data_IF_239739971848
#
_entry.id   IF_239739971848
#
_cell.length_a   1.000
_cell.length_b   1.000
_cell.length_c   1.000
_cell.angle_alpha   90.00
_cell.angle_beta   90.00
_cell.angle_gamma   90.00
#
_symmetry.space_group_name_H-M   'P 1'
#
loop_
_entity.id
_entity.type
_entity.pdbx_description
1 polymer ?
#
# COMPACT_ATOMS: atom_id res chain seq x y z
N UNK A 1 -83.76 -72.83 54.39
CA UNK A 1 -82.89 -74.02 55.06
C UNK A 1 -81.24 -73.50 55.06
N UNK A 2 -80.83 -74.34 55.97
CA UNK A 2 -79.51 -74.18 56.37
C UNK A 2 -78.87 -73.31 57.16
N UNK A 3 -78.38 -73.22 58.41
CA UNK A 3 -77.89 -72.23 59.12
C UNK A 3 -76.45 -72.54 59.23
N UNK A 4 -75.77 -71.45 59.61
CA UNK A 4 -74.20 -71.45 60.56
C UNK A 4 -73.58 -69.78 61.01
N UNK A 5 -74.07 -69.12 62.20
CA UNK A 5 -73.20 -69.22 63.28
C UNK A 5 -71.87 -68.42 62.79
N UNK A 6 -71.76 -67.85 63.40
CA UNK A 6 -70.71 -67.49 64.46
C UNK A 6 -70.80 -65.79 65.38
N UNK A 7 -71.08 -66.15 66.40
CA UNK A 7 -71.40 -65.47 67.87
C UNK A 7 -70.92 -63.88 67.66
N UNK A 8 -71.81 -63.33 68.66
CA UNK A 8 -72.31 -61.82 69.03
C UNK A 8 -71.23 -61.32 70.52
N UNK A 9 -70.53 -60.09 70.87
CA UNK A 9 -70.74 -59.11 71.52
C UNK A 9 -70.39 -57.36 71.19
N UNK A 10 -71.30 -56.62 71.78
CA UNK A 10 -72.19 -56.35 72.74
C UNK A 10 -71.26 -55.78 73.71
N UNK A 11 -71.05 -54.78 74.30
CA UNK A 11 -71.93 -53.45 74.34
C UNK A 11 -71.45 -52.41 74.51
N UNK A 12 -71.90 -50.86 74.25
CA UNK A 12 -72.43 -49.89 75.33
C UNK A 12 -70.75 -49.03 74.99
N UNK A 13 -71.40 -47.42 75.12
CA UNK A 13 -72.43 -46.76 74.93
C UNK A 13 -71.83 -45.02 75.14
N UNK A 14 -72.57 -44.18 74.55
CA UNK A 14 -72.24 -43.01 74.06
C UNK A 14 -71.59 -41.93 74.92
N UNK A 15 -70.59 -41.33 74.46
CA UNK A 15 -70.45 -39.78 75.22
C UNK A 15 -69.65 -38.73 73.85
N UNK A 16 -70.13 -37.97 72.82
CA UNK A 16 -69.94 -36.81 73.21
C UNK A 16 -68.34 -36.44 72.26
N UNK A 17 -68.98 -35.28 71.39
CA UNK A 17 -68.60 -34.17 70.52
C UNK A 17 -67.13 -33.71 70.24
N UNK A 18 -67.14 -33.24 69.00
CA UNK A 18 -65.79 -32.41 68.54
C UNK A 18 -64.89 -32.83 67.26
N UNK A 19 -64.73 -32.59 66.12
CA UNK A 19 -63.68 -32.58 65.26
C UNK A 19 -63.68 -33.39 64.23
N UNK A 20 -64.53 -32.76 63.06
CA UNK A 20 -64.82 -32.95 62.04
C UNK A 20 -64.06 -31.88 61.29
N UNK A 21 -63.64 -30.48 62.01
CA UNK A 21 -62.77 -29.51 61.25
C UNK A 21 -61.31 -29.83 60.70
N UNK A 22 -61.49 -31.43 59.93
CA UNK A 22 -60.17 -31.46 59.61
C UNK A 22 -59.84 -31.36 57.57
N UNK A 23 -60.77 -29.92 57.27
CA UNK A 23 -60.61 -29.72 56.37
C UNK A 23 -59.28 -29.06 56.12
N UNK A 24 -58.91 -29.56 54.88
CA UNK A 24 -57.79 -28.86 54.10
C UNK A 24 -56.52 -28.17 54.49
N UNK A 25 -55.72 -28.80 55.48
CA UNK A 25 -54.99 -28.13 56.18
C UNK A 25 -53.04 -28.82 56.60
N UNK A 26 -53.12 -29.97 55.25
CA UNK A 26 -51.82 -30.14 55.10
C UNK A 26 -50.97 -29.98 53.53
N UNK A 27 -51.24 -28.74 53.20
CA UNK A 27 -50.95 -28.31 51.59
C UNK A 27 -50.33 -26.82 51.76
N UNK A 28 -50.39 -26.34 53.01
CA UNK A 28 -50.20 -24.59 53.13
C UNK A 28 -48.72 -24.41 53.89
N UNK A 29 -47.77 -25.67 53.61
CA UNK A 29 -45.95 -24.68 53.79
C UNK A 29 -45.65 -24.74 52.68
N UNK A 30 -45.46 -25.24 51.51
CA UNK A 30 -44.60 -25.31 50.42
C UNK A 30 -44.73 -23.84 49.38
N UNK A 31 -45.69 -23.15 49.72
CA UNK A 31 -45.94 -21.70 48.53
C UNK A 31 -45.43 -20.57 49.01
N UNK A 32 -44.48 -20.47 49.81
CA UNK A 32 -43.67 -19.49 50.14
C UNK A 32 -42.04 -19.19 49.30
N UNK A 33 -41.61 -19.97 48.97
CA UNK A 33 -40.14 -19.94 48.23
C UNK A 33 -39.94 -19.73 46.29
N UNK A 34 -41.64 -19.44 46.00
CA UNK A 34 -41.72 -19.29 44.65
C UNK A 34 -41.33 -17.96 44.13
N UNK A 35 -41.41 -17.13 44.72
CA UNK A 35 -41.01 -15.56 44.75
C UNK A 35 -40.01 -15.05 44.66
N UNK A 36 -39.30 -15.44 45.31
CA UNK A 36 -37.58 -15.10 45.32
C UNK A 36 -36.83 -15.55 44.01
N UNK A 37 -37.16 -17.05 43.12
CA UNK A 37 -37.16 -17.63 42.26
C UNK A 37 -36.96 -16.50 40.99
N UNK A 38 -37.92 -15.87 41.20
CA UNK A 38 -38.06 -15.24 40.10
C UNK A 38 -37.55 -13.98 39.77
N UNK A 39 -36.74 -13.38 41.09
CA UNK A 39 -35.87 -12.20 40.62
C UNK A 39 -34.48 -12.64 40.17
N UNK A 40 -34.12 -14.49 40.61
CA UNK A 40 -32.93 -14.45 40.32
C UNK A 40 -32.83 -15.00 38.34
N UNK A 41 -34.23 -15.58 38.77
CA UNK A 41 -34.46 -16.15 36.82
C UNK A 41 -34.09 -14.68 36.25
N UNK A 42 -34.78 -13.78 36.76
CA UNK A 42 -34.52 -12.50 35.42
C UNK A 42 -33.57 -11.60 35.57
N UNK A 43 -32.73 -11.74 36.81
CA UNK A 43 -31.39 -11.30 36.69
C UNK A 43 -30.70 -12.10 35.93
N UNK A 44 -30.69 -13.49 36.09
CA UNK A 44 -30.05 -14.46 34.88
C UNK A 44 -30.12 -14.20 33.36
N UNK A 45 -31.38 -13.57 33.30
CA UNK A 45 -31.83 -14.34 32.06
C UNK A 45 -31.06 -12.27 31.46
N UNK A 46 -31.42 -11.72 31.81
CA UNK A 46 -31.05 -10.29 31.51
C UNK A 46 -29.10 -10.58 31.30
N UNK A 47 -28.49 -11.48 31.76
CA UNK A 47 -26.84 -12.04 32.03
C UNK A 47 -26.93 -12.20 31.62
N UNK A 48 -27.56 -13.45 30.69
CA UNK A 48 -27.03 -14.63 29.57
C UNK A 48 -27.48 -13.38 28.22
N UNK A 49 -28.73 -12.70 28.10
CA UNK A 49 -28.67 -12.14 26.90
C UNK A 49 -27.84 -10.96 26.72
N UNK A 50 -27.40 -10.27 28.17
CA UNK A 50 -26.17 -9.41 27.56
C UNK A 50 -24.77 -10.21 26.92
N UNK A 51 -24.41 -11.53 27.66
CA UNK A 51 -24.02 -12.35 26.41
C UNK A 51 -23.91 -12.34 25.23
N UNK A 52 -25.06 -13.03 25.13
CA UNK A 52 -25.78 -13.52 23.81
C UNK A 52 -25.29 -12.25 22.94
N UNK A 53 -25.79 -10.62 23.31
CA UNK A 53 -25.84 -9.62 22.57
C UNK A 53 -23.79 -9.61 22.13
N UNK A 54 -23.06 -9.56 23.50
CA UNK A 54 -21.69 -9.63 22.83
C UNK A 54 -21.20 -10.27 21.83
N UNK A 55 -21.85 -11.51 21.89
CA UNK A 55 -21.35 -12.32 20.82
C UNK A 55 -22.21 -12.07 19.27
N UNK A 56 -23.50 -11.78 18.92
CA UNK A 56 -24.07 -11.94 17.98
C UNK A 56 -24.04 -10.34 17.23
N UNK A 57 -24.50 -9.46 18.02
CA UNK A 57 -25.09 -8.11 18.14
C UNK A 57 -23.06 -7.19 17.74
N UNK A 58 -22.04 -7.49 18.71
CA UNK A 58 -21.12 -7.01 18.29
C UNK A 58 -20.47 -7.81 16.76
N UNK A 59 -20.76 -9.42 16.85
CA UNK A 59 -19.98 -10.19 15.68
C UNK A 59 -20.74 -9.03 14.34
N UNK A 60 -21.94 -9.00 14.15
CA UNK A 60 -22.61 -8.44 13.30
C UNK A 60 -22.01 -6.86 12.71
N UNK A 61 -21.94 -6.38 13.59
CA UNK A 61 -21.09 -4.94 14.23
C UNK A 61 -19.82 -5.13 13.23
N UNK A 62 -18.80 -5.81 13.22
CA UNK A 62 -17.62 -6.01 13.04
C UNK A 62 -17.76 -6.63 11.87
N UNK A 63 -18.63 -7.15 11.12
CA UNK A 63 -18.78 -7.56 9.98
C UNK A 63 -19.13 -6.50 9.19
N UNK A 64 -20.45 -5.26 9.49
CA UNK A 64 -20.69 -4.02 9.12
C UNK A 64 -19.46 -3.46 8.25
N UNK A 65 -18.61 -3.22 10.05
CA UNK A 65 -17.58 -2.45 9.86
C UNK A 65 -16.30 -2.59 8.99
N UNK A 66 -16.15 -4.15 8.68
CA UNK A 66 -15.38 -4.29 7.60
C UNK A 66 -15.83 -3.90 5.92
N UNK A 67 -17.04 -4.49 5.85
CA UNK A 67 -17.65 -4.39 4.89
C UNK A 67 -17.65 -2.81 4.27
N UNK A 68 -18.22 -1.76 5.38
CA UNK A 68 -17.47 -0.09 5.24
C UNK A 68 -16.32 0.01 4.96
N UNK A 69 -15.79 -0.63 5.85
CA UNK A 69 -14.25 -0.47 5.13
C UNK A 69 -13.34 -0.73 3.81
N UNK A 70 -14.29 -1.73 3.36
CA UNK A 70 -13.62 -2.41 2.19
C UNK A 70 -14.67 -1.17 1.01
N UNK A 71 -15.11 -0.70 1.27
CA UNK A 71 -16.41 0.56 0.34
C UNK A 71 -15.74 1.59 0.62
N UNK A 72 -15.02 2.07 1.73
CA UNK A 72 -13.88 3.21 1.60
C UNK A 72 -13.25 3.41 0.96
N UNK A 73 -12.56 1.99 1.03
CA UNK A 73 -11.11 1.84 0.18
C UNK A 73 -11.62 2.16 -0.94
N UNK A 74 -12.60 1.77 -1.30
CA UNK A 74 -13.06 1.27 -3.15
C UNK A 74 -13.18 2.74 -3.32
N UNK A 75 -13.70 3.84 -2.42
CA UNK A 75 -14.38 4.96 -2.87
C UNK A 75 -13.36 5.81 -2.62
N UNK A 76 -12.43 5.92 -1.88
CA UNK A 76 -11.38 6.95 -2.02
C UNK A 76 -9.74 6.59 -3.30
N UNK A 77 -9.53 5.45 -3.35
CA UNK A 77 -8.93 4.67 -4.23
C UNK A 77 -9.58 5.11 -5.80
N UNK A 78 -10.76 5.16 -5.72
CA UNK A 78 -11.47 5.84 -7.27
C UNK A 78 -11.52 7.50 -7.49
N UNK A 79 -11.60 7.89 -6.18
CA UNK A 79 -11.77 9.32 -6.25
C UNK A 79 -10.15 10.00 -5.89
N UNK A 80 -9.14 9.14 -5.96
CA UNK A 80 -8.18 9.78 -5.57
C UNK A 80 -7.32 9.38 -7.84
N UNK A 81 -7.59 8.37 -8.53
CA UNK A 81 -7.66 8.12 -9.88
C UNK A 81 -7.96 9.44 -10.67
N UNK A 82 -9.18 9.76 -10.08
CA UNK A 82 -9.69 11.20 -10.94
C UNK A 82 -9.23 12.55 -10.54
N UNK A 83 -7.97 12.87 -9.72
CA UNK A 83 -7.56 14.15 -9.13
C UNK A 83 -6.43 14.18 -10.43
N UNK A 84 -6.35 16.25 -10.91
CA UNK A 84 -6.97 16.70 -10.57
C UNK A 84 -8.35 16.91 -10.52
N UNK A 85 -9.25 16.91 -10.86
CA UNK A 85 -10.97 17.03 -11.13
C UNK A 85 -11.52 16.54 -10.20
N UNK A 86 -11.45 17.51 -9.06
CA UNK A 86 -12.58 17.67 -8.21
C UNK A 86 -14.05 16.86 -8.46
N UNK A 87 -14.62 17.32 -9.96
CA UNK A 87 -16.04 17.22 -9.90
C UNK A 87 -16.00 15.61 -10.45
N UNK A 88 -15.21 14.48 -10.47
CA UNK A 88 -14.94 13.55 -11.26
C UNK A 88 -14.80 12.81 -9.46
N UNK A 89 -14.13 13.61 -9.46
CA UNK A 89 -13.69 12.67 -8.12
C UNK A 89 -14.97 12.52 -7.12
N UNK A 90 -15.42 13.34 -6.75
CA UNK A 90 -16.57 13.51 -6.13
C UNK A 90 -17.55 12.19 -6.77
N UNK A 91 -17.85 12.37 -8.16
CA UNK A 91 -19.01 11.47 -8.68
C UNK A 91 -18.29 10.25 -8.84
N UNK A 92 -17.31 9.55 -8.61
CA UNK A 92 -16.75 8.15 -8.50
C UNK A 92 -16.62 7.79 -7.11
N UNK A 93 -16.21 8.65 -6.25
CA UNK A 93 -16.22 8.56 -4.76
C UNK A 93 -17.97 7.82 -4.27
N UNK A 94 -18.78 9.01 -4.88
CA UNK A 94 -20.29 8.50 -4.82
C UNK A 94 -20.70 6.70 -5.79
N UNK A 95 -20.46 7.26 -6.53
CA UNK A 95 -20.49 6.01 -7.51
C UNK A 95 -20.86 4.94 -6.93
N UNK A 96 -18.96 4.57 -6.19
CA UNK A 96 -18.14 3.32 -5.66
C UNK A 96 -18.77 3.02 -4.32
N UNK A 97 -19.37 4.18 -3.32
CA UNK A 97 -20.04 4.07 -2.33
C UNK A 97 -21.08 3.34 -2.11
N UNK A 98 -21.94 3.58 -3.49
CA UNK A 98 -23.52 3.27 -3.52
C UNK A 98 -23.30 1.69 -4.35
N UNK A 99 -22.51 1.36 -5.34
CA UNK A 99 -22.50 -0.06 -5.77
C UNK A 99 -22.21 -0.94 -4.73
N UNK A 100 -21.02 -0.77 -3.68
CA UNK A 100 -21.24 -1.64 -2.32
C UNK A 100 -22.14 -1.72 -1.35
N UNK A 101 -22.36 -2.48 -0.73
CA UNK A 101 -23.43 -2.32 0.83
C UNK A 101 -22.89 -3.01 2.03
N UNK A 102 -23.36 -2.58 2.96
CA UNK A 102 -23.14 -2.60 4.35
C UNK A 102 -24.53 -3.26 5.07
N UNK A 103 -24.22 -3.90 6.35
CA UNK A 103 -25.94 -4.70 6.35
C UNK A 103 -26.65 -4.66 5.37
N UNK A 104 -26.20 -4.81 4.60
CA UNK A 104 -27.21 -5.71 3.00
C UNK A 104 -28.00 -4.33 2.21
N UNK A 105 -27.69 -2.86 2.57
CA UNK A 105 -27.87 -2.01 2.49
C UNK A 105 -27.09 -1.34 1.59
N UNK A 106 -27.46 -0.33 0.30
CA UNK A 106 -26.39 -0.07 -0.09
C UNK A 106 -26.19 1.74 0.71
N UNK A 107 -24.63 2.04 0.61
CA UNK A 107 -23.95 2.64 1.45
C UNK A 107 -24.48 4.19 0.95
N UNK A 108 -25.26 5.21 1.61
CA UNK A 108 -24.88 6.32 0.85
C UNK A 108 -24.22 7.44 1.45
N UNK A 109 -23.33 8.30 0.46
CA UNK A 109 -22.39 9.05 1.15
C UNK A 109 -23.10 10.96 1.01
N UNK A 110 -22.81 11.73 1.72
CA UNK A 110 -22.81 13.27 1.37
C UNK A 110 -21.80 13.78 1.51
N UNK A 111 -21.50 14.33 0.04
CA UNK A 111 -20.09 14.62 -0.87
C UNK A 111 -19.64 15.92 0.17
N UNK A 112 -20.38 16.37 1.12
CA UNK A 112 -20.01 17.95 1.98
C UNK A 112 -19.61 17.61 3.06
N UNK A 113 -19.49 16.64 3.62
CA UNK A 113 -19.44 16.21 4.94
C UNK A 113 -18.35 14.46 4.94
N UNK A 114 -18.54 14.11 3.85
CA UNK A 114 -17.95 12.71 4.01
C UNK A 114 -16.72 12.51 2.96
N UNK A 115 -16.56 13.56 2.15
CA UNK A 115 -14.94 14.10 1.34
C UNK A 115 -14.80 15.27 1.64
N UNK A 116 -13.14 14.48 1.83
CA UNK A 116 -11.94 15.67 1.87
C UNK A 116 -11.07 15.42 1.09
N UNK A 117 -10.64 16.52 0.62
CA UNK A 117 -9.80 16.73 -0.27
C UNK A 117 -8.19 17.25 0.31
N UNK A 118 -6.99 16.79 0.39
CA UNK A 118 -5.71 17.39 1.04
C UNK A 118 -4.97 16.93 -0.12
N UNK A 119 -3.66 17.47 1.01
CA UNK A 119 -2.49 17.28 0.97
C UNK A 119 -1.91 15.47 1.76
N UNK A 120 -1.39 14.81 1.23
CA UNK A 120 -0.36 13.77 2.14
C UNK A 120 1.26 14.13 1.82
N UNK A 121 1.47 13.86 3.50
CA UNK A 121 2.93 13.72 3.22
C UNK A 121 3.57 12.54 3.68
N UNK A 122 4.03 11.75 2.68
CA UNK A 122 4.32 10.97 3.07
C UNK A 122 5.59 10.43 3.89
N UNK A 123 6.41 11.98 4.46
CA UNK A 123 7.05 11.36 5.11
C UNK A 123 7.06 11.67 6.43
N UNK A 124 6.02 12.43 6.71
CA UNK A 124 5.29 12.68 7.87
C UNK A 124 4.39 12.24 8.31
N UNK A 125 3.41 11.37 7.12
CA UNK A 125 2.03 9.89 7.13
C UNK A 125 1.20 10.69 8.36
N UNK A 126 0.87 12.25 7.28
CA UNK A 126 -0.21 13.26 7.96
C UNK A 126 -0.52 13.95 6.61
N UNK A 127 -2.17 13.82 7.01
CA UNK A 127 -2.94 14.64 6.01
C UNK A 127 -3.34 15.98 6.39
N UNK A 128 -3.16 17.06 5.33
CA UNK A 128 -3.67 18.17 5.65
C UNK A 128 -4.86 18.63 4.73
N UNK A 129 -5.84 18.68 5.19
CA UNK A 129 -7.23 19.33 4.37
C UNK A 129 -7.17 20.21 3.83
N UNK A 130 -7.58 20.65 2.20
CA UNK A 130 -7.46 21.43 1.65
C UNK A 130 -8.87 22.48 1.22
N UNK A 131 -8.87 23.41 1.51
CA UNK A 131 -10.29 24.09 0.93
C UNK A 131 -10.21 25.06 -0.24
N UNK A 132 -11.30 25.99 -0.57
CA UNK A 132 -11.67 26.77 -1.82
C UNK A 132 -10.41 26.51 -2.86
N UNK A 133 -9.77 27.31 -3.55
CA UNK A 133 -9.30 26.61 -4.96
C UNK A 133 -8.01 26.19 -4.72
N UNK A 134 -7.52 25.97 -3.60
CA UNK A 134 -6.71 24.81 -2.75
C UNK A 134 -6.51 23.52 -3.38
N UNK A 135 -7.72 23.21 -3.01
CA UNK A 135 -7.94 21.59 -3.74
C UNK A 135 -7.50 21.46 -4.84
N UNK A 136 -7.58 21.95 -6.41
CA UNK A 136 -7.11 21.59 -7.14
C UNK A 136 -5.38 20.98 -7.43
N UNK A 137 -4.76 20.98 -5.99
CA UNK A 137 -3.18 20.62 -5.92
C UNK A 137 -3.40 19.85 -4.87
N UNK A 138 -4.57 19.01 -4.86
CA UNK A 138 -5.03 17.96 -3.79
C UNK A 138 -4.58 16.56 -4.53
N UNK A 139 -3.65 15.64 -3.68
CA UNK A 139 -3.00 14.64 -3.79
C UNK A 139 -3.60 13.77 -3.14
N UNK A 140 -4.21 14.01 -2.08
CA UNK A 140 -5.23 12.69 -1.32
C UNK A 140 -6.70 12.79 -1.30
N UNK A 141 -7.27 11.94 -1.19
CA UNK A 141 -8.63 12.12 -0.56
C UNK A 141 -9.09 11.13 0.38
N UNK A 142 -9.65 12.04 0.84
CA UNK A 142 -10.05 11.32 2.48
C UNK A 142 -12.05 11.36 2.25
N UNK A 143 -12.42 9.99 2.53
CA UNK A 143 -13.67 9.51 2.49
C UNK A 143 -13.87 9.00 4.14
N UNK A 144 -14.66 9.44 4.40
CA UNK A 144 -15.63 9.02 5.66
C UNK A 144 -16.97 8.08 5.44
N UNK A 145 -16.69 7.18 5.81
CA UNK A 145 -18.43 6.09 5.81
C UNK A 145 -18.61 5.85 6.84
N UNK A 146 -20.12 5.74 7.28
CA UNK A 146 -20.46 5.91 8.60
C UNK A 146 -22.11 4.94 8.31
N UNK A 147 -22.40 4.52 9.13
CA UNK A 147 -23.60 3.88 9.62
C UNK A 147 -24.30 4.05 11.00
N UNK A 148 -24.97 5.28 11.05
CA UNK A 148 -24.98 6.37 12.32
C UNK A 148 -26.80 6.27 12.29
N UNK A 149 -27.49 6.50 13.64
CA UNK A 149 -28.70 6.77 14.08
C UNK A 149 -29.11 7.87 13.67
N UNK A 150 -28.36 8.89 13.31
CA UNK A 150 -28.87 10.39 12.35
C UNK A 150 -29.06 10.06 11.05
N UNK A 151 -28.22 8.93 10.27
CA UNK A 151 -28.81 9.10 9.35
C UNK A 151 -29.55 8.14 8.89
N UNK A 152 -30.34 7.06 9.77
CA UNK A 152 -31.45 6.21 10.15
C UNK A 152 -30.87 4.73 9.51
N UNK A 153 -29.65 4.86 9.80
CA UNK A 153 -28.83 3.76 8.91
C UNK A 153 -28.01 3.04 9.79
N UNK A 154 -28.56 3.39 11.34
CA UNK A 154 -27.50 2.57 12.29
C UNK A 154 -27.36 1.11 12.25
N UNK A 155 -26.60 0.09 12.80
CA UNK A 155 -26.42 -1.50 12.87
C UNK A 155 -27.86 -1.85 13.84
N UNK A 156 -28.74 -2.19 13.67
CA UNK A 156 -29.78 -2.74 14.52
C UNK A 156 -28.91 -3.46 15.43
N UNK A 157 -29.24 -3.92 16.69
CA UNK A 157 -29.20 -4.35 17.65
C UNK A 157 -30.05 -5.44 17.79
N UNK A 158 -30.23 -6.47 18.00
CA UNK A 158 -31.21 -7.80 18.34
C UNK A 158 -31.39 -8.18 19.77
N UNK A 159 -30.19 -8.79 20.13
CA UNK A 159 -30.46 -8.42 21.50
C UNK A 159 -29.95 -7.45 22.72
N UNK A 160 -29.47 -6.61 22.05
CA UNK A 160 -28.84 -4.87 22.99
C UNK A 160 -30.34 -4.29 22.97
N UNK A 161 -31.43 -4.77 22.25
CA UNK A 161 -32.53 -4.05 22.97
C UNK A 161 -33.42 -4.57 24.02
N UNK A 162 -33.12 -5.81 24.73
CA UNK A 162 -33.54 -6.11 25.77
C UNK A 162 -32.43 -5.57 27.18
N UNK A 163 -31.67 -4.66 26.79
CA UNK A 163 -30.80 -4.33 27.90
C UNK A 163 -30.90 -2.24 27.52
N UNK A 164 -31.57 -1.87 26.18
CA UNK A 164 -31.71 -0.76 26.19
C UNK A 164 -31.15 -0.59 24.95
N UNK A 165 -30.36 -0.97 24.42
CA UNK A 165 -29.75 -0.14 23.30
C UNK A 165 -30.20 -0.65 21.61
N UNK A 166 -31.04 0.37 20.95
CA UNK A 166 -31.19 -0.24 20.02
C UNK A 166 -30.46 -0.46 18.82
N UNK A 167 -29.65 0.27 18.65
CA UNK A 167 -28.52 0.15 17.07
C UNK A 167 -26.95 0.97 17.73
N UNK A 168 -26.41 0.55 17.05
CA UNK A 168 -24.59 0.54 17.33
C UNK A 168 -24.64 1.26 15.64
N UNK A 169 -23.18 2.27 15.93
CA UNK A 169 -23.37 3.29 15.01
C UNK A 169 -21.81 2.99 14.45
N UNK A 170 -21.30 2.80 13.41
CA UNK A 170 -20.07 2.58 13.00
C UNK A 170 -19.41 3.76 11.78
N UNK A 171 -18.21 3.89 11.91
CA UNK A 171 -17.91 4.60 11.21
C UNK A 171 -16.60 4.59 10.93
N UNK A 172 -16.17 4.55 9.57
CA UNK A 172 -14.76 4.30 9.20
C UNK A 172 -13.85 5.19 8.33
N UNK A 173 -12.64 5.08 8.14
CA UNK A 173 -12.10 6.44 7.48
C UNK A 173 -11.13 5.91 6.62
N UNK A 174 -11.10 6.17 5.10
CA UNK A 174 -9.86 6.28 4.03
C UNK A 174 -9.32 6.92 3.46
N UNK A 175 -7.68 6.77 3.51
CA UNK A 175 -7.24 7.70 2.92
C UNK A 175 -6.88 7.36 1.53
N UNK A 176 -6.66 8.05 0.40
CA UNK A 176 -5.90 7.56 -0.85
C UNK A 176 -5.48 8.67 -1.51
N UNK A 177 -4.13 8.66 -2.02
CA UNK A 177 -3.14 9.31 -2.19
C UNK A 177 -2.78 9.00 -3.40
N UNK A 178 -2.93 10.05 -4.83
CA UNK A 178 -2.49 9.62 -5.73
C UNK A 178 -1.06 10.31 -6.06
N UNK A 179 -0.26 9.24 -6.65
CA UNK A 179 1.59 9.78 -7.15
C UNK A 179 0.71 10.02 -8.59
N UNK A 180 1.15 11.06 -9.27
CA UNK A 180 1.02 11.80 -10.23
C UNK A 180 2.34 11.04 -11.35
N UNK A 181 1.44 10.70 -12.11
CA UNK A 181 2.63 10.23 -13.52
C UNK A 181 3.82 11.57 -13.83
N UNK A 182 4.66 11.16 -13.85
CA UNK A 182 5.42 12.32 -14.29
C UNK A 182 6.51 11.55 -15.44
N UNK A 183 6.95 12.38 -16.41
CA UNK A 183 7.66 12.32 -17.63
C UNK A 183 8.63 13.19 -17.76
N UNK A 184 10.24 12.66 -17.90
CA UNK A 184 11.40 13.52 -17.68
C UNK A 184 12.05 13.41 -19.18
N UNK A 185 12.22 14.25 -20.20
CA UNK A 185 13.17 14.15 -21.12
C UNK A 185 14.65 14.31 -20.78
N UNK A 186 15.70 12.78 -21.03
CA UNK A 186 17.08 13.38 -20.59
C UNK A 186 17.55 13.08 -21.32
N UNK A 187 19.04 13.99 -22.18
CA UNK A 187 19.77 13.33 -23.07
C UNK A 187 20.83 13.14 -22.34
N UNK A 188 21.83 11.78 -22.62
CA UNK A 188 22.93 11.33 -22.35
C UNK A 188 23.75 10.86 -23.35
N UNK A 189 24.94 11.71 -23.81
CA UNK A 189 25.90 11.88 -24.52
C UNK A 189 26.70 10.57 -24.25
N UNK A 190 26.94 10.20 -25.66
CA UNK A 190 27.88 8.77 -25.33
C UNK A 190 29.12 8.92 -24.72
N UNK A 191 29.75 9.69 -24.44
CA UNK A 191 30.82 10.73 -23.08
C UNK A 191 30.41 10.92 -21.70
N UNK A 192 29.42 10.09 -21.74
CA UNK A 192 28.67 10.11 -19.93
C UNK A 192 29.42 9.21 -19.33
N UNK A 193 30.22 9.02 -18.62
CA UNK A 193 30.70 7.95 -17.60
C UNK A 193 30.18 7.90 -16.15
N UNK A 194 29.63 6.83 -15.92
CA UNK A 194 28.62 6.71 -15.16
C UNK A 194 29.69 6.38 -13.57
N UNK A 195 30.63 6.15 -13.61
CA UNK A 195 31.84 6.94 -12.16
C UNK A 195 31.96 7.79 -11.63
N UNK A 196 31.93 8.89 -13.07
CA UNK A 196 32.37 10.78 -12.73
C UNK A 196 30.41 11.19 -12.11
N UNK A 197 29.81 10.69 -12.05
CA UNK A 197 28.17 11.02 -11.32
C UNK A 197 28.52 11.59 -9.95
N UNK A 198 28.01 12.96 -9.69
CA UNK A 198 27.66 13.33 -8.87
C UNK A 198 29.28 13.57 -8.06
N UNK A 199 30.34 13.41 -9.25
CA UNK A 199 31.68 13.77 -8.49
C UNK A 199 32.09 15.27 -8.67
N UNK A 200 32.87 15.76 -7.96
CA UNK A 200 33.52 17.15 -8.39
C UNK A 200 34.18 17.11 -9.53
N UNK A 201 34.04 18.38 -10.03
CA UNK A 201 34.99 18.94 -10.86
C UNK A 201 36.52 18.49 -10.90
N UNK A 202 36.72 18.17 -11.77
CA UNK A 202 38.65 17.46 -12.27
C UNK A 202 38.54 16.15 -11.37
N UNK A 203 37.81 15.55 -10.84
CA UNK A 203 37.66 14.12 -10.29
C UNK A 203 38.06 12.96 -11.36
N UNK A 204 38.34 11.92 -11.59
CA UNK A 204 39.22 11.26 -12.28
C UNK A 204 38.94 9.57 -12.58
N UNK A 205 38.16 9.55 -13.58
CA UNK A 205 38.14 7.80 -13.64
C UNK A 205 38.76 7.05 -15.12
N UNK A 206 38.86 5.57 -15.29
CA UNK A 206 39.85 5.30 -16.36
C UNK A 206 41.29 5.82 -16.25
N UNK A 207 42.03 6.04 -14.76
CA UNK A 207 43.00 5.98 -14.38
C UNK A 207 43.82 5.45 -14.88
N UNK A 208 43.90 4.03 -14.95
CA UNK A 208 44.81 2.78 -15.24
C UNK A 208 44.51 1.85 -16.38
N UNK A 209 43.80 2.87 -17.73
CA UNK A 209 42.89 2.27 -19.23
C UNK A 209 44.15 2.26 -19.80
N UNK A 210 44.10 0.65 -20.76
CA UNK A 210 45.03 0.67 -21.78
C UNK A 210 45.81 1.51 -22.70
N UNK A 211 44.80 2.93 -22.85
CA UNK A 211 44.90 4.02 -23.58
C UNK A 211 46.05 5.07 -23.09
N UNK A 212 46.16 4.96 -22.04
CA UNK A 212 46.66 6.50 -20.77
C UNK A 212 46.02 7.66 -21.41
N UNK A 213 44.81 7.20 -20.94
CA UNK A 213 43.93 8.24 -21.42
C UNK A 213 42.46 8.43 -20.40
N UNK A 214 42.96 9.17 -19.23
CA UNK A 214 41.81 9.04 -18.40
C UNK A 214 40.36 10.04 -18.69
N UNK A 215 39.76 10.08 -17.74
CA UNK A 215 38.34 10.36 -18.12
C UNK A 215 38.29 11.52 -16.69
N UNK A 216 37.49 12.76 -17.23
CA UNK A 216 37.73 14.02 -15.93
C UNK A 216 36.12 14.47 -16.04
N UNK A 217 35.46 14.57 -14.71
CA UNK A 217 34.70 15.12 -14.29
C UNK A 217 34.32 16.52 -14.87
N UNK A 218 33.69 17.06 -15.12
CA UNK A 218 33.26 18.41 -15.53
C UNK A 218 32.19 19.28 -14.58
N UNK A 219 31.87 20.36 -15.27
CA UNK A 219 30.95 21.09 -14.94
C UNK A 219 29.29 21.09 -15.68
N UNK A 220 28.20 21.49 -14.85
CA UNK A 220 27.36 21.96 -15.68
C UNK A 220 27.19 22.34 -16.97
N UNK A 221 28.20 23.25 -17.41
CA UNK A 221 28.12 24.01 -18.64
C UNK A 221 29.54 23.86 -19.21
N UNK A 222 30.10 22.84 -18.57
CA UNK A 222 30.83 21.42 -19.75
C UNK A 222 31.71 20.87 -18.93
N UNK A 223 30.34 20.19 -19.20
CA UNK A 223 30.05 18.44 -18.40
C UNK A 223 31.50 17.40 -18.78
N UNK A 224 31.96 17.75 -20.08
CA UNK A 224 33.45 16.48 -20.13
C UNK A 224 32.17 15.13 -20.03
N UNK A 225 33.17 14.03 -19.30
CA UNK A 225 32.63 12.76 -19.32
C UNK A 225 31.41 12.78 -18.14
N UNK A 226 31.11 13.87 -17.41
CA UNK A 226 30.33 13.86 -15.78
C UNK A 226 28.94 13.47 -16.76
N UNK A 227 28.35 12.55 -16.22
CA UNK A 227 26.53 12.53 -16.37
C UNK A 227 25.58 13.91 -15.81
N UNK A 228 25.02 14.28 -16.40
CA UNK A 228 23.90 15.68 -16.03
C UNK A 228 22.85 14.28 -14.62
N UNK A 229 22.35 14.83 -13.69
CA UNK A 229 21.46 14.71 -13.28
C UNK A 229 19.91 14.54 -14.05
N UNK A 230 19.19 13.36 -13.86
CA UNK A 230 17.42 13.60 -14.40
C UNK A 230 17.35 14.26 -13.35
N UNK A 231 16.53 15.67 -13.71
CA UNK A 231 15.68 16.69 -12.87
C UNK A 231 14.30 15.94 -12.44
N UNK A 232 14.43 14.83 -11.73
CA UNK A 232 12.77 14.82 -11.35
C UNK A 232 12.94 14.20 -9.51
N UNK A 233 11.91 14.46 -8.57
CA UNK A 233 12.01 13.85 -7.90
C UNK A 233 12.00 12.32 -7.33
N UNK A 234 13.07 12.15 -6.49
CA UNK A 234 12.82 10.68 -6.48
C UNK A 234 12.09 10.41 -5.02
N UNK A 235 11.40 8.87 -4.81
CA UNK A 235 10.71 8.59 -3.68
C UNK A 235 11.14 7.32 -3.38
N UNK A 236 11.76 6.41 -2.34
CA UNK A 236 11.76 5.38 -2.21
C UNK A 236 10.63 4.56 -2.50
N UNK A 237 10.91 3.29 -2.93
CA UNK A 237 9.86 2.32 -3.43
C UNK A 237 9.00 3.24 -5.07
N UNK A 238 9.01 4.07 -5.09
CA UNK A 238 8.29 4.47 -6.72
C UNK A 238 9.47 3.21 -8.00
N UNK A 239 8.15 3.24 -8.67
CA UNK A 239 8.79 2.35 -9.70
C UNK A 239 9.27 3.48 -11.05
N UNK A 240 10.19 3.09 -11.66
CA UNK A 240 10.61 4.10 -13.23
C UNK A 240 10.31 3.09 -14.37
N UNK A 241 10.33 3.52 -15.53
CA UNK A 241 10.41 2.40 -16.85
C UNK A 241 11.26 3.56 -17.62
N UNK A 242 11.45 3.46 -18.83
CA UNK A 242 12.71 4.00 -19.95
C UNK A 242 11.57 3.39 -21.14
N UNK A 243 10.40 3.95 -21.50
CA UNK A 243 9.52 3.62 -22.40
C UNK A 243 9.89 4.36 -24.04
N UNK A 244 10.88 5.37 -23.99
CA UNK A 244 10.73 5.70 -25.47
C UNK A 244 12.78 6.38 -25.12
N UNK A 245 13.51 5.69 -25.36
CA UNK A 245 14.89 5.61 -26.26
C UNK A 245 15.38 5.93 -27.58
N UNK A 246 15.95 7.04 -27.53
CA UNK A 246 16.24 7.43 -29.18
C UNK A 246 17.66 7.70 -29.19
N UNK A 247 18.26 7.39 -30.52
CA UNK A 247 19.54 8.24 -30.75
C UNK A 247 20.82 6.56 -30.45
N UNK A 248 21.90 6.82 -30.47
CA UNK A 248 22.59 5.53 -30.44
C UNK A 248 23.73 6.27 -30.22
N UNK A 249 24.69 5.47 -29.87
CA UNK A 249 26.31 5.85 -28.96
C UNK A 249 27.28 4.85 -29.86
N UNK A 250 28.19 5.02 -29.56
CA UNK A 250 29.93 4.13 -30.15
C UNK A 250 30.64 4.43 -28.98
N UNK A 251 31.24 3.32 -28.67
CA UNK A 251 32.70 3.57 -27.74
C UNK A 251 33.59 4.10 -28.19
N UNK A 252 33.78 3.96 -29.88
CA UNK A 252 34.89 4.72 -30.58
C UNK A 252 34.26 5.02 -31.41
N UNK A 253 35.02 6.56 -32.01
CA UNK A 253 34.31 6.94 -33.01
C UNK A 253 34.63 6.42 -34.73
N UNK A 254 35.18 5.16 -34.76
CA UNK A 254 35.35 4.50 -35.74
C UNK A 254 34.85 3.26 -35.45
N UNK A 255 34.11 2.86 -34.74
CA UNK A 255 32.97 1.97 -34.61
C UNK A 255 31.73 1.89 -35.25
N UNK A 256 30.31 1.07 -35.19
CA UNK A 256 29.17 1.22 -35.67
C UNK A 256 28.86 2.18 -34.68
N UNK A 257 27.28 2.44 -34.54
CA UNK A 257 26.57 2.74 -33.91
C UNK A 257 25.57 1.61 -33.27
N UNK A 258 25.47 1.87 -31.65
CA UNK A 258 24.60 0.48 -30.88
C UNK A 258 23.28 1.53 -30.30
N UNK A 259 22.64 0.32 -30.46
CA UNK A 259 21.07 0.45 -29.88
C UNK A 259 20.94 0.72 -28.39
N UNK A 260 20.24 0.86 -27.62
CA UNK A 260 20.05 1.19 -25.89
C UNK A 260 20.94 -0.19 -25.41
N UNK A 261 20.64 -1.48 -26.18
CA UNK A 261 20.75 -2.98 -25.34
C UNK A 261 22.55 -2.76 -25.36
N UNK A 262 22.87 -2.53 -26.54
CA UNK A 262 24.67 -2.56 -26.86
C UNK A 262 25.02 -3.37 -27.47
N UNK A 263 26.00 -3.89 -27.61
CA UNK A 263 26.66 -5.16 -28.28
C UNK A 263 26.32 -6.22 -27.32
N UNK A 264 25.49 -6.93 -27.76
CA UNK A 264 25.35 -8.05 -27.62
C UNK A 264 26.12 -8.99 -27.32
N UNK A 265 27.55 -8.84 -28.47
CA UNK A 265 28.49 -9.54 -28.59
C UNK A 265 29.87 -9.61 -27.61
N UNK A 266 29.82 -8.66 -27.06
CA UNK A 266 30.97 -7.97 -26.50
C UNK A 266 30.59 -7.13 -25.01
N UNK A 267 30.13 -8.32 -24.00
CA UNK A 267 29.99 -8.21 -23.05
C UNK A 267 31.09 -8.20 -21.75
N UNK A 268 31.31 -7.26 -21.34
CA UNK A 268 32.51 -6.77 -19.95
C UNK A 268 32.31 -6.46 -19.07
N UNK A 269 33.17 -5.87 -18.00
CA UNK A 269 33.30 -5.19 -17.14
C UNK A 269 34.04 -3.60 -17.40
N UNK A 270 34.53 -2.83 -16.21
CA UNK A 270 35.35 -1.47 -16.51
C UNK A 270 36.88 -2.36 -16.52
N UNK A 271 37.52 -1.98 -16.87
CA UNK A 271 39.15 -2.34 -16.69
C UNK A 271 39.76 -1.97 -14.97
N UNK A 272 38.86 -0.99 -14.65
CA UNK A 272 39.51 -0.47 -13.41
C UNK A 272 38.62 -0.74 -11.92
N UNK A 273 37.46 -1.87 -12.51
CA UNK A 273 36.51 -1.85 -11.50
C UNK A 273 35.38 -1.29 -11.08
N UNK A 274 35.53 -1.15 -10.04
CA UNK A 274 33.86 0.00 -8.97
C UNK A 274 35.84 0.97 -9.09
N UNK A 275 35.17 2.06 -9.30
CA UNK A 275 35.82 3.65 -9.13
C UNK A 275 34.39 4.90 -8.71
N UNK A 276 35.57 5.53 -7.64
CA UNK A 276 34.81 6.74 -7.13
C UNK A 276 33.88 6.36 -6.33
N UNK A 277 33.78 5.25 -5.02
CA UNK A 277 32.84 4.78 -4.82
C UNK A 277 31.65 4.40 -5.36
N UNK A 278 31.45 4.10 -6.35
CA UNK A 278 30.35 3.75 -7.58
C UNK A 278 30.67 1.95 -8.20
N UNK A 279 29.71 1.10 -7.44
CA UNK A 279 29.95 0.12 -8.04
C UNK A 279 30.34 -0.37 -9.55
N UNK A 280 31.64 -1.07 -9.77
CA UNK A 280 31.14 -1.92 -11.34
C UNK A 280 29.99 -2.35 -11.83
N UNK A 281 29.83 -2.90 -13.30
CA UNK A 281 28.53 -3.69 -13.96
C UNK A 281 29.32 -4.63 -14.71
N UNK A 282 29.27 -5.68 -14.69
CA UNK A 282 28.98 -6.25 -16.03
C UNK A 282 27.61 -6.50 -16.99
N UNK A 283 28.34 -5.97 -18.07
CA UNK A 283 27.01 -5.36 -19.26
C UNK A 283 27.53 -5.37 -20.60
N UNK A 284 26.93 -5.11 -21.77
CA UNK A 284 27.33 -5.26 -22.78
C UNK A 284 27.79 -3.97 -23.16
N UNK A 285 28.90 -4.15 -23.87
CA UNK A 285 29.44 -2.78 -24.20
C UNK A 285 28.38 -1.66 -25.48
N UNK A 286 28.52 -0.30 -24.94
CA UNK A 286 27.01 0.61 -25.38
C UNK A 286 26.09 0.72 -24.73
N UNK A 287 25.44 -0.75 -23.52
CA UNK A 287 24.40 -0.26 -22.91
C UNK A 287 24.25 0.94 -22.29
N UNK A 288 22.67 1.31 -22.38
CA UNK A 288 22.58 2.29 -21.34
C UNK A 288 22.23 1.88 -20.15
N UNK A 289 22.99 2.71 -18.95
CA UNK A 289 22.97 2.09 -17.77
C UNK A 289 22.71 3.07 -16.95
N UNK A 290 22.22 2.82 -15.78
CA UNK A 290 21.15 3.54 -14.72
C UNK A 290 22.13 3.83 -13.55
N UNK A 291 22.19 4.58 -12.47
CA UNK A 291 23.14 4.89 -11.54
C UNK A 291 21.69 5.75 -10.20
N UNK A 292 21.48 5.08 -9.11
CA UNK A 292 21.12 6.13 -7.98
C UNK A 292 21.81 6.53 -6.76
N UNK A 293 21.88 7.62 -6.30
CA UNK A 293 22.56 8.45 -5.37
C UNK A 293 21.58 9.09 -4.47
N UNK A 294 22.05 9.42 -3.32
CA UNK A 294 22.13 10.12 -2.17
C UNK A 294 22.45 11.56 -2.72
N UNK A 295 22.68 12.45 -1.11
CA UNK A 295 23.04 13.71 -1.86
C UNK A 295 24.51 13.94 -1.63
N UNK A 296 24.85 12.81 -0.95
CA UNK A 296 26.61 12.19 -0.48
C UNK A 296 27.66 12.80 -1.68
N UNK A 297 28.67 12.99 -1.79
CA UNK A 297 29.78 13.18 -3.26
C UNK A 297 29.90 11.28 -2.38
N UNK A 298 29.90 10.59 -3.65
CA UNK A 298 30.02 8.85 -4.18
C UNK A 298 31.47 8.17 -3.81
N UNK A 299 32.32 9.21 -3.23
CA UNK A 299 33.86 7.99 -2.71
C UNK A 299 33.64 8.64 -1.61
N UNK A 300 33.40 8.97 -0.99
CA UNK A 300 33.06 8.74 0.65
C UNK A 300 32.71 7.60 1.53
N UNK A 301 32.16 6.75 0.91
CA UNK A 301 32.25 5.42 0.96
C UNK A 301 32.78 4.52 0.00
N UNK A 302 33.09 3.16 0.67
CA UNK A 302 33.01 2.27 -0.36
C UNK A 302 31.75 1.76 -1.26
N UNK A 303 32.45 1.03 -2.50
CA UNK A 303 31.42 0.95 -3.77
C UNK A 303 30.47 -0.57 -2.96
N UNK A 304 29.42 -0.65 -3.41
CA UNK A 304 28.35 -1.81 -2.94
C UNK A 304 28.70 -2.87 -4.34
N UNK A 305 28.23 -3.92 -3.91
CA UNK A 305 28.36 -5.34 -5.11
C UNK A 305 27.80 -4.76 -6.03
N UNK A 306 29.02 -5.53 -7.17
CA UNK A 306 28.58 -5.07 -8.73
C UNK A 306 27.10 -6.14 -8.88
N UNK A 307 26.52 -5.60 -10.41
CA UNK A 307 25.55 -6.58 -10.82
C UNK A 307 25.81 -7.13 -11.87
N UNK A 308 25.68 -8.28 -12.36
CA UNK A 308 26.12 -8.81 -13.60
C UNK A 308 24.86 -9.40 -14.37
N UNK A 309 25.08 -8.69 -15.82
CA UNK A 309 23.99 -8.55 -16.53
C UNK A 309 24.56 -9.51 -18.07
N UNK A 310 25.30 -10.88 -17.54
CA UNK A 310 26.29 -11.22 -19.04
C UNK A 310 24.82 -12.09 -19.84
N UNK A 311 23.88 -12.92 -19.16
CA UNK A 311 23.10 -13.29 -19.52
C UNK A 311 21.88 -13.10 -20.11
N UNK A 312 21.55 -13.54 -20.75
CA UNK A 312 20.05 -12.96 -21.46
C UNK A 312 18.80 -13.47 -19.91
N UNK A 313 19.34 -13.99 -19.26
CA UNK A 313 18.34 -14.60 -18.44
C UNK A 313 18.38 -13.64 -17.05
N UNK A 314 19.79 -12.64 -17.25
CA UNK A 314 19.79 -11.82 -16.31
C UNK A 314 19.36 -10.32 -16.90
N UNK A 315 19.62 -10.29 -18.04
CA UNK A 315 18.88 -8.78 -19.11
C UNK A 315 17.23 -9.13 -19.09
N UNK A 316 16.13 -10.60 -18.92
CA UNK A 316 15.07 -10.87 -19.21
C UNK A 316 14.60 -10.59 -17.80
N UNK A 317 14.09 -9.44 -17.26
CA UNK A 317 13.58 -9.53 -15.90
C UNK A 317 12.20 -8.48 -16.29
N UNK A 318 11.17 -8.45 -14.96
CA UNK A 318 10.66 -7.46 -15.36
C UNK A 318 10.49 -6.63 -14.57
N UNK A 319 10.92 -6.28 -13.39
CA UNK A 319 11.75 -5.77 -12.26
C UNK A 319 12.78 -5.54 -11.60
N UNK A 320 13.43 -4.85 -11.32
CA UNK A 320 15.00 -4.79 -10.85
C UNK A 320 14.55 -3.97 -9.49
N UNK A 321 15.70 -3.81 -9.01
CA UNK A 321 15.75 -3.10 -7.05
C UNK A 321 17.17 -2.72 -7.04
N UNK A 322 17.25 -1.68 -7.98
CA UNK A 322 19.13 -1.29 -7.44
C UNK A 322 19.20 -1.14 -6.34
N UNK A 323 20.89 -0.86 -5.65
CA UNK A 323 20.79 0.00 -4.52
C UNK A 323 21.68 1.12 -4.44
N UNK A 324 21.72 2.24 -3.64
CA UNK A 324 22.30 3.06 -3.43
C UNK A 324 23.89 2.82 -4.41
N UNK A 325 24.09 3.86 -5.40
CA UNK A 325 25.89 3.56 -6.18
C UNK A 325 25.94 2.45 -7.13
N UNK A 326 25.15 1.61 -7.14
CA UNK A 326 25.14 0.33 -7.84
C UNK A 326 24.86 0.95 -9.01
N UNK A 327 25.86 0.66 -10.37
CA UNK A 327 25.40 0.61 -11.47
C UNK A 327 24.51 -0.46 -12.30
N UNK A 328 23.01 -0.40 -12.59
CA UNK A 328 22.48 -1.10 -13.26
C UNK A 328 22.19 -1.01 -15.04
N UNK A 329 21.80 -2.51 -15.64
CA UNK A 329 21.47 -2.23 -16.81
C UNK A 329 19.80 -1.70 -16.93
N UNK A 330 19.90 -0.63 -18.28
CA UNK A 330 19.01 -0.60 -18.23
C UNK A 330 18.25 -0.87 -20.34
N UNK A 331 19.13 -0.68 -21.15
CA UNK A 331 19.22 -1.50 -22.41
C UNK A 331 18.25 -0.35 -23.10
N UNK A 332 16.94 -0.80 -23.63
CA UNK A 332 16.26 -0.39 -24.24
C UNK A 332 14.28 -0.47 -23.27
N UNK A 333 14.89 -0.58 -22.03
CA UNK A 333 13.86 -0.31 -21.25
C UNK A 333 12.64 -1.74 -21.51
N UNK A 334 13.59 -2.89 -22.18
CA UNK A 334 12.22 -4.20 -22.20
C UNK A 334 13.31 -5.34 -22.10
N UNK A 335 12.17 -6.44 -21.76
CA UNK A 335 12.59 -7.77 -21.60
C UNK A 335 12.99 -8.24 -23.07
N UNK A 336 13.34 -9.11 -23.21
CA UNK A 336 13.49 -9.94 -24.66
C UNK A 336 11.93 -10.64 -24.82
N UNK A 337 10.63 -10.46 -24.52
CA UNK A 337 9.78 -10.90 -24.98
C UNK A 337 8.91 -9.34 -25.03
N UNK A 338 9.90 -7.99 -24.97
CA UNK A 338 9.02 -6.52 -25.20
C UNK A 338 8.29 -5.98 -24.44
N UNK A 339 8.59 -6.88 -23.11
CA UNK A 339 7.73 -6.27 -22.11
C UNK A 339 8.58 -5.39 -21.14
N UNK A 340 7.81 -4.11 -20.86
CA UNK A 340 8.34 -3.00 -20.26
C UNK A 340 9.04 -3.68 -18.96
N UNK A 341 10.28 -3.31 -18.17
CA UNK A 341 11.31 -3.24 -17.34
C UNK A 341 10.74 -2.20 -15.80
N UNK A 342 10.68 -2.59 -15.32
CA UNK A 342 10.41 -1.34 -14.03
C UNK A 342 12.19 -1.46 -13.21
N UNK A 343 11.77 -0.15 -12.60
CA UNK A 343 12.94 0.39 -11.91
C UNK A 343 12.44 0.82 -10.78
N UNK A 344 12.68 0.03 -8.76
CA UNK A 344 12.38 0.40 -8.31
C UNK A 344 13.36 1.44 -7.55
N UNK A 345 12.95 2.66 -7.50
CA UNK A 345 13.84 3.85 -6.42
C UNK A 345 14.57 3.38 -5.14
N UNK A 346 15.67 3.23 -5.03
CA UNK A 346 16.36 2.47 -3.76
C UNK A 346 15.99 3.58 -2.49
N UNK A 347 16.04 3.30 -1.28
CA UNK A 347 16.15 4.07 -0.05
C UNK A 347 17.28 4.62 0.01
N UNK A 348 16.90 6.11 0.04
CA UNK A 348 17.71 7.04 0.44
C UNK A 348 18.17 8.04 -0.70
N UNK A 349 17.46 7.45 -2.37
CA UNK A 349 17.89 7.66 -3.53
C UNK A 349 16.92 9.60 -3.51
N UNK A 350 18.03 9.92 -4.16
CA UNK A 350 18.00 11.90 -4.30
C UNK A 350 18.42 11.99 -6.03
N UNK A 351 19.13 11.53 -6.16
CA UNK A 351 19.70 11.88 -7.69
C UNK A 351 19.40 10.67 -8.18
N UNK A 352 19.33 10.45 -9.74
CA UNK A 352 19.14 9.74 -10.91
C UNK A 352 20.16 10.22 -12.13
N UNK A 353 20.98 9.47 -12.23
CA UNK A 353 21.85 9.60 -13.21
C UNK A 353 21.66 8.35 -14.58
N UNK A 354 22.04 8.47 -15.25
CA UNK A 354 21.91 7.77 -16.96
C UNK A 354 23.31 8.05 -17.68
N UNK A 355 23.76 6.93 -17.82
CA UNK A 355 25.09 6.99 -18.94
C UNK A 355 25.43 5.97 -19.84
N UNK A 356 25.88 5.74 -20.63
CA UNK A 356 26.64 4.86 -21.86
C UNK A 356 27.84 4.04 -20.61
N UNK A 357 27.34 2.42 -20.97
CA UNK A 357 28.21 1.52 -20.40
C UNK A 357 29.79 1.43 -21.85
N UNK A 358 31.04 1.56 -21.07
CA UNK A 358 31.94 1.19 -21.50
C UNK A 358 32.74 0.77 -20.93
N UNK A 359 34.31 -0.35 -21.11
CA UNK A 359 34.78 -0.43 -20.08
C UNK A 359 36.22 0.01 -19.50
N UNK A 360 36.47 1.26 -20.31
CA UNK A 360 37.13 2.55 -20.36
C UNK A 360 37.16 3.74 -21.33
N UNK A 361 37.98 4.64 -21.08
CA UNK A 361 37.98 5.78 -21.68
C UNK A 361 36.64 6.33 -22.60
N UNK A 362 35.60 6.61 -21.57
CA UNK A 362 34.34 7.50 -22.22
C UNK A 362 35.09 8.78 -22.90
N UNK A 363 36.06 9.30 -22.82
CA UNK A 363 35.85 10.30 -23.66
C UNK A 363 36.01 10.59 -25.15
N UNK A 364 36.68 9.18 -25.79
CA UNK A 364 36.58 9.06 -27.57
C UNK A 364 34.77 8.33 -27.77
N UNK A 365 34.32 8.33 -26.93
CA UNK A 365 32.84 7.39 -27.33
C UNK A 365 31.90 8.88 -28.02
N UNK A 366 31.36 8.39 -28.74
CA UNK A 366 30.27 9.26 -29.65
C UNK A 366 29.11 9.43 -29.36
N UNK A 367 28.30 9.90 -30.46
CA UNK A 367 26.54 9.49 -30.12
C UNK A 367 25.56 10.53 -28.81
N UNK A 368 24.86 10.91 -29.00
CA UNK A 368 23.85 10.74 -27.53
C UNK A 368 22.64 9.95 -28.04
N UNK A 369 21.64 9.73 -26.70
CA UNK A 369 20.05 9.66 -26.26
C UNK A 369 19.59 10.46 -26.03
N UNK A 370 18.28 10.36 -26.41
CA UNK A 370 17.44 11.48 -25.67
C UNK A 370 16.82 10.20 -24.85
N UNK A 371 16.35 10.18 -23.35
CA UNK A 371 15.90 9.23 -23.09
C UNK A 371 14.28 9.78 -22.49
N UNK A 372 13.13 9.59 -22.61
CA UNK A 372 12.21 9.95 -21.64
C UNK A 372 11.65 8.59 -20.55
N UNK A 373 12.13 9.53 -19.26
CA UNK A 373 11.91 8.72 -18.07
C UNK A 373 10.90 8.76 -17.36
N UNK A 374 10.09 7.84 -17.04
CA UNK A 374 8.60 7.97 -16.65
C UNK A 374 8.29 7.73 -15.60
N UNK A 375 7.59 8.10 -14.46
CA UNK A 375 7.57 7.83 -13.15
C UNK A 375 5.46 7.57 -13.72
N UNK A 376 5.21 6.27 -13.50
CA UNK A 376 4.17 5.91 -13.98
C UNK A 376 3.02 6.15 -12.60
N UNK A 377 2.01 6.53 -13.15
CA UNK A 377 0.57 7.11 -12.04
C UNK A 377 0.41 5.79 -11.17
N UNK A 378 0.27 5.80 -10.35
CA UNK A 378 0.04 5.15 -8.89
C UNK A 378 -0.71 5.43 -7.80
N UNK A 379 -1.84 4.94 -7.13
CA UNK A 379 -3.05 5.07 -6.54
C UNK A 379 -2.40 3.92 -5.20
N UNK A 380 -2.18 4.84 -3.75
CA UNK A 380 -1.77 3.89 -2.72
C UNK A 380 -2.92 4.37 -2.05
N UNK A 381 -3.41 3.26 -0.79
CA UNK A 381 -4.31 3.89 0.36
C UNK A 381 -3.34 3.85 1.64
N UNK A 382 -3.13 5.26 2.14
CA UNK A 382 -2.19 5.42 3.09
C UNK A 382 -3.26 5.23 4.66
N UNK A 383 -2.31 5.47 5.85
CA UNK A 383 -3.02 5.47 6.81
C UNK A 383 -2.16 6.20 7.89
#
# INVERSE_FOLDING_TARGET
MSKNLLTPGSMCNASNTASNNVSQAASMYNRRARGVVIYYMTFAMVALTAICSLGVDLGRVQVTKAELQHAADGAARAAAAELPDVNSAIAFAVYYSKTNTADGTPITLDPAADIEFGKWDTKKKTFTKLTGMAITNANCVHVTLRRTANRGTAVPLLFGKIIGQKSCDATVNSYAMLIPKLNVDQNVPGTANPFLAGMPKGAIASNNNPHNSPDFAGTANNPRQSPLSVTMPLVEGDTLTFDSISGVVRHDPGLDDFQPDGELADIGHNTNGSENGISDVTAPINALVGLFLDDTQPNTSGAPTSLNFTTEASRNFTELNPKLKQIFFIGDGKNSGGVRQEFIVPKGATRLYLATWDFYEWNNNSGQRNIQVKKPQHIITVK
#
